data_IF_288330791073
#
_entry.id   IF_288330791073
#
_cell.length_a   1.000
_cell.length_b   1.000
_cell.length_c   1.000
_cell.angle_alpha   90.00
_cell.angle_beta   90.00
_cell.angle_gamma   90.00
#
_symmetry.space_group_name_H-M   'P 1'
#
loop_
_entity.id
_entity.type
_entity.pdbx_description
1 polymer ?
#
# COMPACT_ATOMS: atom_id res chain seq x y z
N UNK A 1 -3.81 -13.34 4.84
CA UNK A 1 -4.54 -12.83 5.85
C UNK A 1 -3.86 -13.83 6.88
N UNK A 2 -3.02 -13.51 7.74
CA UNK A 2 -2.62 -14.92 8.91
C UNK A 2 -3.40 -15.14 10.31
N UNK A 3 -3.13 -15.88 10.91
CA UNK A 3 -3.76 -15.78 11.98
C UNK A 3 -3.84 -14.84 13.19
N UNK A 4 -2.85 -14.90 13.19
CA UNK A 4 -2.71 -13.41 14.08
C UNK A 4 -2.95 -11.64 13.38
N UNK A 5 -3.24 -11.56 12.28
CA UNK A 5 -3.78 -10.86 12.10
C UNK A 5 -5.25 -10.90 11.98
N UNK A 6 -5.97 -12.02 11.88
CA UNK A 6 -7.24 -12.10 12.31
C UNK A 6 -7.85 -12.05 13.91
N UNK A 7 -6.71 -12.26 14.65
CA UNK A 7 -7.27 -12.06 16.09
C UNK A 7 -6.78 -10.75 16.37
N UNK A 8 -5.48 -10.03 16.16
CA UNK A 8 -5.59 -8.21 15.72
C UNK A 8 -7.21 -8.05 15.16
N UNK A 9 -7.67 -7.90 14.28
CA UNK A 9 -9.18 -7.56 13.45
C UNK A 9 -10.21 -7.86 14.62
N UNK A 10 -10.15 -8.72 15.50
CA UNK A 10 -11.38 -9.55 16.27
C UNK A 10 -10.86 -8.82 17.93
N UNK A 11 -9.70 -8.25 18.29
CA UNK A 11 -9.18 -7.85 19.37
C UNK A 11 -10.76 -7.41 20.47
N UNK A 12 -11.70 -6.68 19.67
CA UNK A 12 -12.64 -5.84 20.22
C UNK A 12 -13.80 -6.78 20.23
N UNK A 13 -14.03 -7.98 19.23
CA UNK A 13 -14.90 -8.49 19.47
C UNK A 13 -15.82 -9.14 20.78
N UNK A 14 -16.70 -9.49 21.02
CA UNK A 14 -17.61 -9.70 22.25
C UNK A 14 -17.13 -11.30 22.75
N UNK A 15 -16.16 -11.71 22.43
CA UNK A 15 -15.72 -13.13 22.64
C UNK A 15 -14.26 -13.23 22.71
N UNK A 16 -13.33 -13.78 23.46
CA UNK A 16 -11.88 -14.80 23.05
C UNK A 16 -11.90 -14.99 20.98
N UNK A 17 -10.65 -14.48 20.56
CA UNK A 17 -10.84 -15.14 19.46
C UNK A 17 -10.48 -17.00 19.30
N UNK A 18 -9.89 -17.33 20.52
CA UNK A 18 -9.48 -18.74 20.80
C UNK A 18 -10.56 -19.49 21.50
N UNK A 19 -11.83 -18.59 21.16
CA UNK A 19 -13.10 -19.57 21.75
C UNK A 19 -13.70 -20.85 21.13
N UNK A 20 -13.84 -21.76 21.97
CA UNK A 20 -14.13 -23.05 21.32
C UNK A 20 -15.56 -23.29 21.56
N UNK A 21 -17.00 -22.25 22.05
CA UNK A 21 -18.06 -22.67 21.84
C UNK A 21 -18.72 -21.45 20.56
N UNK A 22 -19.44 -22.42 20.01
CA UNK A 22 -20.38 -22.47 18.81
C UNK A 22 -21.12 -21.28 18.37
N UNK A 23 -21.53 -20.55 20.12
CA UNK A 23 -22.39 -19.47 19.79
C UNK A 23 -21.34 -17.82 19.63
N UNK A 24 -20.14 -18.12 20.63
CA UNK A 24 -19.33 -17.18 20.47
C UNK A 24 -18.55 -16.79 19.53
N UNK A 25 -17.89 -18.36 18.74
CA UNK A 25 -17.74 -18.28 17.43
C UNK A 25 -18.78 -17.49 16.72
N UNK A 26 -19.93 -17.70 16.58
CA UNK A 26 -20.54 -17.07 15.44
C UNK A 26 -21.01 -15.39 16.02
N UNK A 27 -20.98 -15.07 17.01
CA UNK A 27 -21.20 -13.77 17.36
C UNK A 27 -19.59 -13.01 17.06
N UNK A 28 -18.42 -13.63 17.12
CA UNK A 28 -17.37 -12.96 16.48
C UNK A 28 -16.96 -12.78 15.12
N UNK A 29 -17.49 -13.72 14.40
CA UNK A 29 -17.81 -13.65 13.04
C UNK A 29 -18.87 -12.74 12.59
N UNK A 30 -19.93 -12.75 12.87
CA UNK A 30 -20.96 -11.50 12.73
C UNK A 30 -20.83 -9.84 13.42
N UNK A 31 -19.36 -10.19 14.54
CA UNK A 31 -18.69 -8.62 14.22
C UNK A 31 -17.62 -8.43 13.56
N UNK A 32 -16.93 -9.28 12.96
CA UNK A 32 -16.17 -9.32 11.58
C UNK A 32 -16.48 -8.98 10.41
N UNK A 33 -17.55 -9.34 10.28
CA UNK A 33 -18.31 -8.90 9.08
C UNK A 33 -18.56 -7.52 9.49
N UNK A 34 -19.43 -7.10 10.68
CA UNK A 34 -19.88 -5.48 10.91
C UNK A 34 -18.70 -4.56 10.54
N UNK A 35 -17.01 -5.09 11.04
CA UNK A 35 -16.17 -4.29 11.02
C UNK A 35 -15.96 -4.07 9.69
N UNK A 36 -15.56 -4.90 9.07
CA UNK A 36 -15.12 -5.10 7.14
C UNK A 36 -16.22 -4.30 6.77
N UNK A 37 -17.51 -4.33 6.59
CA UNK A 37 -18.71 -3.68 6.17
C UNK A 37 -18.36 -2.12 6.47
N UNK A 38 -17.87 -1.77 7.84
CA UNK A 38 -17.27 -0.60 8.24
C UNK A 38 -16.10 0.22 7.47
N UNK A 39 -14.90 -0.96 7.38
CA UNK A 39 -14.18 -0.17 6.62
C UNK A 39 -14.71 0.25 5.57
N UNK A 40 -15.25 -0.89 4.48
CA UNK A 40 -15.57 -0.84 2.90
C UNK A 40 -16.90 0.17 2.98
N UNK A 41 -16.93 1.52 4.22
CA UNK A 41 -17.63 2.54 4.32
C UNK A 41 -19.31 2.12 4.55
N UNK A 42 -20.06 1.15 4.71
CA UNK A 42 -21.10 0.85 5.44
C UNK A 42 -21.12 1.71 6.83
N UNK A 43 -22.46 2.23 6.95
CA UNK A 43 -23.08 3.27 8.13
C UNK A 43 -23.80 2.88 8.91
N UNK A 44 -24.15 1.29 8.61
CA UNK A 44 -25.26 1.43 10.20
C UNK A 44 -25.01 0.35 10.83
N UNK A 45 -23.88 0.36 11.58
CA UNK A 45 -23.28 0.33 13.08
C UNK A 45 -22.61 1.66 13.54
N UNK A 46 -22.54 2.82 12.47
CA UNK A 46 -22.09 3.90 13.58
C UNK A 46 -22.54 4.65 14.47
N UNK A 47 -21.82 5.21 15.31
CA UNK A 47 -22.58 5.63 16.70
C UNK A 47 -23.22 4.57 17.81
N UNK A 48 -23.19 3.54 17.47
CA UNK A 48 -23.40 2.60 18.38
C UNK A 48 -21.90 1.52 18.59
N UNK A 49 -22.25 0.53 17.84
CA UNK A 49 -20.62 -0.29 17.98
C UNK A 49 -19.42 0.74 17.20
N UNK A 50 -20.10 1.66 16.26
CA UNK A 50 -18.83 1.79 15.67
C UNK A 50 -18.15 3.49 15.62
N UNK A 51 -17.31 4.08 15.71
CA UNK A 51 -17.35 5.19 15.47
C UNK A 51 -18.39 6.13 14.45
N UNK A 52 -19.21 7.25 14.86
CA UNK A 52 -19.64 8.23 13.92
C UNK A 52 -18.75 8.95 13.52
N UNK A 53 -18.33 8.58 11.71
CA UNK A 53 -18.27 9.13 11.01
C UNK A 53 -19.13 10.56 10.26
N UNK A 54 -17.99 11.45 10.46
CA UNK A 54 -19.03 12.59 10.15
C UNK A 54 -19.63 12.64 9.12
N UNK A 55 -21.00 12.57 8.57
CA UNK A 55 -22.10 13.25 7.52
C UNK A 55 -21.63 12.26 6.41
N UNK A 56 -23.48 12.08 6.08
CA UNK A 56 -23.45 11.13 4.54
C UNK A 56 -22.40 11.33 3.34
N UNK A 57 -21.33 10.81 2.67
CA UNK A 57 -20.24 11.45 1.60
C UNK A 57 -19.36 11.35 1.84
N UNK A 58 -18.83 11.20 3.58
CA UNK A 58 -17.42 11.46 4.06
C UNK A 58 -16.80 9.94 4.41
N UNK A 59 -16.75 9.39 3.70
CA UNK A 59 -15.95 7.67 3.99
C UNK A 59 -14.80 7.80 3.47
N UNK A 60 -14.39 8.49 2.56
CA UNK A 60 -12.68 8.74 2.32
C UNK A 60 -12.07 9.44 3.47
N UNK A 61 -11.12 8.36 3.92
CA UNK A 61 -10.13 9.69 5.04
C UNK A 61 -9.44 10.64 4.63
N UNK A 62 -9.17 11.12 5.63
CA UNK A 62 -8.55 12.56 4.89
C UNK A 62 -6.50 12.51 4.23
N UNK A 63 -6.83 13.31 2.87
CA UNK A 63 -5.43 12.83 2.59
C UNK A 63 -4.68 14.37 3.08
N UNK A 64 -3.83 13.62 3.50
CA UNK A 64 -2.67 14.68 3.80
C UNK A 64 -1.72 15.16 3.04
N UNK A 65 -0.38 13.92 2.75
CA UNK A 65 0.54 14.49 2.16
C UNK A 65 0.66 13.33 1.23
N UNK A 66 0.04 12.18 0.72
CA UNK A 66 -0.19 11.03 -0.80
C UNK A 66 -0.94 13.02 -1.61
N UNK A 67 0.09 13.39 -2.90
CA UNK A 67 -0.07 13.59 -3.92
C UNK A 67 -1.08 12.40 -4.62
N UNK A 68 -2.16 13.02 -5.33
CA UNK A 68 -2.74 12.14 -6.04
C UNK A 68 -2.23 12.24 -8.01
N UNK A 69 -2.23 10.72 -8.03
CA UNK A 69 -1.11 10.79 -10.00
C UNK A 69 -2.26 10.07 -10.24
N UNK A 70 -2.04 10.56 -11.97
CA UNK A 70 -3.07 10.22 -12.74
C UNK A 70 -1.94 9.22 -13.71
N UNK A 71 -2.79 8.01 -13.67
CA UNK A 71 -2.26 6.65 -14.87
C UNK A 71 -3.11 6.31 -16.05
N UNK A 72 -3.05 7.01 -17.18
CA UNK A 72 -3.77 7.06 -18.67
C UNK A 72 -2.89 5.86 -19.33
N UNK A 73 -3.30 6.16 -20.22
CA UNK A 73 -2.62 5.30 -21.91
C UNK A 73 -0.81 5.58 -21.04
N UNK A 74 -0.02 4.75 -21.70
CA UNK A 74 1.72 4.50 -21.04
C UNK A 74 1.90 5.62 -22.29
N UNK A 75 3.02 6.43 -21.84
CA UNK A 75 3.54 7.60 -22.42
C UNK A 75 4.80 8.01 -22.90
N UNK A 76 5.85 7.15 -21.80
CA UNK A 76 7.08 7.00 -22.00
C UNK A 76 7.51 6.93 -23.38
N UNK A 77 8.70 6.82 -23.69
CA UNK A 77 9.33 6.80 -25.52
C UNK A 77 10.68 6.02 -25.14
N UNK A 78 10.44 4.46 -23.91
CA UNK A 78 11.22 3.60 -24.21
C UNK A 78 11.66 3.01 -25.12
N UNK A 79 12.96 2.75 -25.72
CA UNK A 79 13.32 2.35 -26.76
C UNK A 79 13.57 0.61 -26.68
N UNK A 80 13.36 0.36 -24.94
CA UNK A 80 13.13 -1.13 -25.36
C UNK A 80 12.30 -2.30 -25.46
N UNK A 81 13.43 -3.02 -26.27
CA UNK A 81 12.35 -4.53 -26.55
C UNK A 81 10.88 -4.40 -25.96
N UNK A 82 9.96 -4.72 -26.83
CA UNK A 82 8.71 -4.68 -26.77
C UNK A 82 7.91 -4.08 -26.30
N UNK A 83 8.48 -2.61 -25.93
CA UNK A 83 7.79 -1.39 -25.10
C UNK A 83 6.72 -0.98 -26.00
N UNK A 84 7.16 -0.75 -27.34
CA UNK A 84 6.39 0.04 -28.19
C UNK A 84 4.73 -1.09 -28.78
N UNK A 85 4.98 -1.99 -28.42
CA UNK A 85 3.73 -2.95 -28.70
C UNK A 85 3.03 -2.91 -27.33
N UNK A 86 3.67 -3.01 -26.12
CA UNK A 86 3.09 -2.57 -24.55
C UNK A 86 2.35 -1.44 -24.81
N UNK A 87 3.39 -0.13 -25.35
CA UNK A 87 2.47 1.15 -25.64
C UNK A 87 1.32 1.04 -26.53
N UNK A 88 0.91 0.29 -27.66
CA UNK A 88 -0.16 0.17 -28.67
C UNK A 88 -1.03 -0.81 -28.51
N UNK A 89 -0.64 -1.24 -27.38
CA UNK A 89 -1.96 -2.77 -26.88
C UNK A 89 -2.81 -1.97 -25.43
N UNK A 90 -2.23 -0.53 -25.23
CA UNK A 90 -2.99 -0.15 -23.92
C UNK A 90 -3.07 1.32 -24.43
N UNK A 91 -3.42 1.46 -25.50
CA UNK A 91 -3.63 3.36 -25.83
C UNK A 91 -5.02 3.63 -25.54
N UNK A 92 -5.67 2.72 -25.18
CA UNK A 92 -6.85 2.73 -24.72
C UNK A 92 -7.34 2.47 -23.03
N UNK A 93 -6.51 2.48 -22.38
CA UNK A 93 -6.44 1.96 -21.16
C UNK A 93 -7.08 3.01 -20.04
N UNK A 94 -7.60 2.64 -19.50
CA UNK A 94 -8.43 3.97 -18.73
C UNK A 94 -7.79 4.60 -17.98
N UNK A 95 -8.29 5.34 -17.73
CA UNK A 95 -7.32 6.29 -16.65
C UNK A 95 -7.93 6.09 -15.31
N UNK A 96 -7.01 6.13 -14.70
CA UNK A 96 -7.45 6.00 -13.07
C UNK A 96 -6.30 7.03 -12.20
N UNK A 97 -7.33 7.98 -11.04
CA UNK A 97 -6.46 8.98 -10.21
C UNK A 97 -6.14 7.98 -9.01
N UNK A 98 -4.69 7.47 -8.52
CA UNK A 98 -4.43 6.87 -7.37
C UNK A 98 -4.08 7.65 -6.17
N UNK A 99 -4.65 7.71 -5.26
CA UNK A 99 -4.45 8.60 -3.46
C UNK A 99 -4.26 7.42 -2.49
N UNK A 100 -3.30 7.64 -1.69
CA UNK A 100 -3.53 7.04 -0.52
C UNK A 100 -4.26 7.92 0.76
N UNK A 101 -4.93 7.19 1.50
CA UNK A 101 -5.69 7.59 2.52
C UNK A 101 -5.72 7.58 4.41
N UNK A 102 -6.24 8.22 5.01
CA UNK A 102 -5.67 8.11 6.33
C UNK A 102 -7.03 6.96 6.83
N UNK A 103 -7.50 6.55 6.42
CA UNK A 103 -8.58 5.30 6.47
C UNK A 103 -8.07 4.10 6.16
N UNK A 104 -6.47 3.96 5.85
CA UNK A 104 -6.13 2.39 6.02
C UNK A 104 -5.90 2.20 4.17
N UNK A 105 -5.92 2.94 3.12
CA UNK A 105 -6.29 2.64 1.68
C UNK A 105 -5.53 3.37 0.97
N UNK A 106 -4.95 2.53 -0.13
CA UNK A 106 -4.42 2.82 -1.22
C UNK A 106 -6.49 2.80 -2.41
N UNK A 107 -6.48 4.42 -2.98
CA UNK A 107 -7.94 4.59 -3.87
C UNK A 107 -7.57 4.46 -5.29
N UNK A 108 -8.33 4.26 -5.85
CA UNK A 108 -7.85 4.49 -7.25
C UNK A 108 -9.72 4.46 -7.88
N UNK A 109 -9.63 6.14 -8.31
CA UNK A 109 -10.80 6.46 -9.10
C UNK A 109 -10.79 6.46 -10.13
N UNK A 110 -11.57 6.15 -10.68
CA UNK A 110 -12.01 6.73 -12.53
C UNK A 110 -11.73 8.09 -13.01
N UNK A 111 -11.03 8.28 -13.93
CA UNK A 111 -10.71 9.78 -14.26
C UNK A 111 -10.90 9.91 -15.75
N UNK A 112 -11.16 8.72 -16.28
CA UNK A 112 -11.44 9.17 -17.77
C UNK A 112 -12.85 9.87 -17.67
N UNK A 113 -12.90 11.05 -18.15
CA UNK A 113 -14.02 12.25 -18.49
C UNK A 113 -15.19 11.82 -19.30
N UNK A 114 -14.82 10.76 -20.13
CA UNK A 114 -15.99 10.18 -21.30
C UNK A 114 -16.66 8.80 -20.41
N UNK A 115 -16.02 8.45 -19.56
CA UNK A 115 -16.50 7.11 -18.62
C UNK A 115 -18.43 7.71 -17.80
N UNK A 116 -19.15 6.60 -17.81
CA UNK A 116 -19.98 6.81 -17.54
C UNK A 116 -20.08 6.52 -15.42
N UNK A 117 -18.66 6.18 -15.24
CA UNK A 117 -17.91 6.15 -14.19
C UNK A 117 -16.76 6.76 -13.41
N UNK A 118 -16.75 7.92 -14.28
CA UNK A 118 -16.31 9.09 -14.20
C UNK A 118 -16.18 9.50 -12.59
N UNK A 119 -15.36 9.55 -11.35
CA UNK A 119 -14.90 9.84 -9.79
C UNK A 119 -15.98 8.77 -9.37
N UNK A 120 -15.93 7.59 -9.79
CA UNK A 120 -16.12 6.39 -9.04
C UNK A 120 -15.00 5.26 -8.79
N UNK A 121 -14.96 5.11 -7.55
CA UNK A 121 -14.01 4.17 -7.10
C UNK A 121 -13.93 2.87 -7.88
N UNK A 122 -12.49 2.60 -8.28
CA UNK A 122 -12.58 1.46 -9.38
C UNK A 122 -11.89 0.20 -8.07
N UNK A 123 -10.92 0.41 -6.96
CA UNK A 123 -10.22 -0.28 -6.15
C UNK A 123 -9.60 0.37 -5.44
N UNK A 124 -10.02 -0.07 -4.25
CA UNK A 124 -9.20 -0.08 -2.92
C UNK A 124 -8.34 -0.88 -2.08
N UNK A 125 -7.27 -0.65 -2.04
CA UNK A 125 -5.67 -1.74 -1.50
C UNK A 125 -5.68 -1.08 -0.32
N UNK A 126 -5.59 -2.46 0.82
CA UNK A 126 -4.89 -2.13 2.15
C UNK A 126 -3.52 -3.03 2.65
N UNK A 127 -2.43 -2.34 2.59
CA UNK A 127 -1.11 -2.77 2.82
C UNK A 127 -1.27 -3.94 3.98
N UNK A 128 -0.86 -5.04 3.82
CA UNK A 128 -0.82 -6.17 5.03
C UNK A 128 -0.34 -5.34 6.32
N UNK A 129 0.13 -4.83 6.27
CA UNK A 129 1.24 -4.01 7.58
C UNK A 129 0.40 -3.15 8.34
N UNK A 130 -1.10 -3.15 7.52
CA UNK A 130 -1.49 -1.74 8.33
C UNK A 130 -3.13 -2.66 9.07
N UNK A 131 -3.07 -3.98 9.20
CA UNK A 131 -4.04 -5.09 9.57
C UNK A 131 -4.52 -4.48 11.13
N UNK A 132 -2.92 -4.61 11.67
CA UNK A 132 -2.95 -4.16 13.00
C UNK A 132 -3.59 -3.13 13.46
N UNK A 133 -3.50 -2.03 12.52
CA UNK A 133 -4.34 -0.58 12.59
C UNK A 133 -5.90 -0.64 12.59
N UNK A 134 -6.59 -1.23 11.51
CA UNK A 134 -7.87 -0.52 10.93
C UNK A 134 -8.94 -1.21 12.10
N UNK A 135 -8.96 -1.73 12.88
CA UNK A 135 -9.76 -1.78 14.17
C UNK A 135 -9.60 -0.45 14.86
N UNK A 136 -8.80 0.22 15.16
CA UNK A 136 -8.73 1.63 15.32
C UNK A 136 -10.08 2.41 14.84
N UNK A 137 -9.83 1.98 13.27
CA UNK A 137 -10.66 3.31 12.89
C UNK A 137 -12.26 2.82 12.84
N UNK A 138 -12.90 1.84 13.73
CA UNK A 138 -13.72 1.83 14.07
C UNK A 138 -13.84 2.12 15.56
N UNK A 139 -12.84 2.44 16.31
CA UNK A 139 -12.95 2.79 17.75
C UNK A 139 -14.14 3.86 17.62
N UNK A 140 -14.86 3.21 19.16
CA UNK A 140 -15.92 5.23 19.33
C UNK A 140 -14.85 6.59 19.99
N UNK A 141 -13.58 6.19 20.69
CA UNK A 141 -12.54 7.13 20.84
C UNK A 141 -11.04 7.50 20.06
N UNK A 142 -11.66 6.94 18.77
CA UNK A 142 -10.11 7.15 17.44
C UNK A 142 -9.72 8.21 17.41
N UNK A 143 -8.28 8.25 18.17
CA UNK A 143 -7.34 9.80 17.98
C UNK A 143 -7.22 9.05 16.31
N UNK A 144 -7.51 9.96 16.11
CA UNK A 144 -6.51 10.75 14.27
C UNK A 144 -4.54 9.92 14.43
N UNK A 145 -5.09 8.92 13.44
CA UNK A 145 -3.35 8.40 13.42
C UNK A 145 -3.39 8.03 11.63
N UNK A 146 -2.03 8.08 10.81
CA UNK A 146 -1.77 8.14 9.73
C UNK A 146 -1.55 6.60 9.30
N UNK A 147 -2.37 6.69 8.25
CA UNK A 147 -2.03 5.19 7.45
C UNK A 147 -1.49 5.34 6.06
N UNK A 148 -1.75 5.45 5.65
CA UNK A 148 -1.80 4.86 3.84
C UNK A 148 -1.30 6.50 3.41
N UNK A 149 0.01 7.35 3.65
CA UNK A 149 -0.34 8.71 3.69
C UNK A 149 0.59 8.89 2.74
N UNK A 150 1.41 7.95 2.41
CA UNK A 150 2.59 7.94 1.43
C UNK A 150 2.34 8.53 -0.12
N UNK A 151 3.28 9.27 -0.54
CA UNK A 151 3.58 9.52 -2.14
C UNK A 151 3.57 8.35 -2.56
N UNK A 152 2.82 8.15 -4.07
CA UNK A 152 2.59 7.18 -4.70
C UNK A 152 3.55 7.45 -5.93
N UNK A 153 3.97 6.32 -6.31
CA UNK A 153 4.98 6.55 -7.54
C UNK A 153 4.68 5.45 -8.80
N UNK A 154 5.02 5.82 -10.34
CA UNK A 154 4.46 4.53 -10.99
C UNK A 154 5.72 4.80 -12.18
N UNK A 155 5.90 3.93 -12.63
CA UNK A 155 6.33 3.53 -14.01
C UNK A 155 6.20 2.08 -14.42
N UNK A 156 6.13 2.39 -16.02
CA UNK A 156 6.40 0.96 -16.91
C UNK A 156 7.59 0.38 -16.75
N UNK A 157 7.57 -0.79 -16.10
CA UNK A 157 8.90 -1.75 -16.46
C UNK A 157 8.97 -3.20 -16.91
N UNK A 158 9.41 -3.50 -17.01
CA UNK A 158 9.64 -5.17 -17.41
C UNK A 158 9.30 -6.51 -16.10
N UNK A 159 8.48 -7.20 -16.08
CA UNK A 159 8.37 -7.77 -15.20
C UNK A 159 8.78 -9.40 -16.58
N UNK A 160 9.62 -9.75 -15.30
CA UNK A 160 10.76 -11.15 -15.74
C UNK A 160 9.74 -12.35 -15.32
N UNK A 161 9.28 -11.98 -14.35
CA UNK A 161 7.85 -13.68 -13.64
C UNK A 161 6.99 -13.45 -14.64
N UNK A 162 6.58 -12.32 -15.06
CA UNK A 162 5.26 -11.97 -15.94
C UNK A 162 5.70 -12.36 -17.84
N UNK A 163 7.36 -12.53 -18.09
CA UNK A 163 7.39 -11.86 -19.55
C UNK A 163 6.50 -10.70 -20.19
N UNK A 164 6.52 -9.61 -19.54
CA UNK A 164 5.60 -8.86 -19.87
C UNK A 164 6.06 -7.46 -19.35
N UNK A 165 5.72 -6.35 -20.40
CA UNK A 165 5.51 -4.66 -19.52
C UNK A 165 4.73 -4.58 -19.02
N UNK A 166 4.40 -4.12 -18.14
CA UNK A 166 3.34 -3.79 -16.76
C UNK A 166 3.63 -2.11 -16.14
N UNK A 167 2.70 -1.45 -15.43
CA UNK A 167 2.49 -0.75 -14.90
C UNK A 167 2.45 -0.58 -13.53
N UNK A 168 3.54 -0.10 -12.98
CA UNK A 168 4.28 -0.55 -11.71
C UNK A 168 3.76 0.26 -10.45
N UNK A 169 2.95 0.29 -9.83
CA UNK A 169 2.72 1.60 -8.45
C UNK A 169 3.45 1.24 -7.25
N UNK A 170 4.52 2.20 -6.79
CA UNK A 170 4.62 1.91 -5.89
C UNK A 170 4.30 3.25 -4.42
N UNK A 171 3.21 2.47 -3.53
CA UNK A 171 3.16 3.52 -2.56
C UNK A 171 3.93 3.56 -1.10
N UNK A 172 3.74 4.47 -0.38
CA UNK A 172 4.66 4.29 0.82
C UNK A 172 3.24 4.13 1.75
N UNK A 173 3.90 4.41 3.46
CA UNK A 173 2.88 4.68 4.18
C UNK A 173 3.56 5.99 5.44
N UNK A 174 4.60 6.57 5.02
CA UNK A 174 5.35 7.67 5.89
C UNK A 174 5.04 7.46 7.55
N UNK A 175 4.54 8.56 7.93
CA UNK A 175 4.19 8.51 9.59
C UNK A 175 3.22 6.86 9.83
N UNK A 176 2.45 6.93 9.22
CA UNK A 176 1.43 4.90 8.92
C UNK A 176 1.83 3.97 9.33
N UNK A 177 3.08 3.98 9.09
CA UNK A 177 4.14 2.90 9.16
C UNK A 177 5.52 2.76 8.75
N UNK A 178 6.58 1.52 8.77
CA UNK A 178 7.65 1.11 8.21
C UNK A 178 7.16 0.25 6.83
N UNK A 179 6.91 0.67 5.57
CA UNK A 179 6.76 -0.31 4.57
C UNK A 179 6.22 0.56 3.11
N UNK A 180 6.63 -0.14 2.25
CA UNK A 180 6.22 -0.02 0.82
C UNK A 180 5.51 -0.88 0.45
N UNK A 181 4.70 -0.86 -0.69
CA UNK A 181 3.81 -2.08 -1.06
C UNK A 181 3.94 -1.39 -2.71
N UNK A 182 4.20 -2.44 -3.71
CA UNK A 182 3.46 -2.45 -5.14
C UNK A 182 2.28 -3.31 -5.86
N UNK A 183 2.00 -2.49 -6.85
CA UNK A 183 0.51 -3.27 -7.59
C UNK A 183 0.99 -3.43 -8.89
N UNK A 184 0.46 -3.73 -9.45
CA UNK A 184 0.40 -4.50 -11.02
C UNK A 184 -0.92 -3.46 -11.37
N UNK A 185 -1.04 -2.26 -11.52
CA UNK A 185 -2.12 -1.50 -12.24
C UNK A 185 -2.08 -1.29 -13.47
N UNK A 186 -1.56 -2.16 -14.51
CA UNK A 186 -1.45 -2.21 -16.34
C UNK A 186 -3.08 -2.14 -16.47
N UNK A 187 -4.38 -2.85 -15.90
CA UNK A 187 -5.53 -3.01 -16.57
C UNK A 187 -6.33 -3.04 -15.79
N UNK A 188 -6.99 -1.58 -15.14
CA UNK A 188 -8.18 -0.81 -14.46
C UNK A 188 -9.06 -1.68 -14.86
N UNK A 189 -9.51 -2.09 -15.81
CA UNK A 189 -10.77 -2.78 -15.89
C UNK A 189 -10.82 -4.34 -15.58
N UNK A 190 -10.03 -4.71 -14.77
CA UNK A 190 -9.60 -6.12 -14.42
C UNK A 190 -10.05 -5.84 -12.97
N UNK A 191 -10.09 -4.87 -12.46
CA UNK A 191 -10.51 -4.51 -10.70
C UNK A 191 -11.90 -5.05 -10.33
N UNK A 192 -11.97 -6.09 -9.60
CA UNK A 192 -12.99 -6.96 -9.09
C UNK A 192 -12.90 -7.67 -8.15
N UNK A 193 -13.99 -7.76 -6.91
CA UNK A 193 -13.85 -8.14 -5.46
C UNK A 193 -13.65 -10.05 -6.17
N UNK A 194 -12.73 -10.34 -5.59
CA UNK A 194 -12.34 -11.78 -6.29
C UNK A 194 -10.91 -12.18 -5.97
N UNK A 195 -10.46 -13.06 -5.02
CA UNK A 195 -9.39 -13.50 -4.66
C UNK A 195 -8.19 -13.59 -5.92
N UNK A 196 -8.69 -14.37 -6.83
CA UNK A 196 -7.60 -14.62 -7.95
C UNK A 196 -7.38 -12.43 -8.68
N UNK A 197 -7.82 -11.52 -8.26
CA UNK A 197 -7.38 -10.46 -8.94
C UNK A 197 -6.60 -9.72 -7.84
N UNK A 198 -6.52 -9.76 -6.39
CA UNK A 198 -5.94 -9.35 -6.06
C UNK A 198 -4.93 -10.30 -5.78
N UNK A 199 -4.22 -11.45 -6.13
CA UNK A 199 -2.91 -12.27 -6.76
C UNK A 199 -2.70 -11.32 -8.11
N UNK A 200 -3.43 -11.10 -8.40
CA UNK A 200 -3.10 -10.57 -10.00
C UNK A 200 -2.56 -9.08 -10.16
N UNK A 201 -2.46 -8.24 -8.84
CA UNK A 201 -2.90 -6.95 -8.75
C UNK A 201 -1.48 -6.68 -7.39
N UNK A 202 -1.51 -7.11 -6.59
CA UNK A 202 -0.53 -7.33 -5.46
C UNK A 202 0.65 -7.76 -5.89
N UNK A 203 1.47 -7.48 -6.04
CA UNK A 203 2.98 -7.62 -6.36
C UNK A 203 4.09 -8.37 -5.10
N UNK A 204 3.90 -7.36 -4.32
CA UNK A 204 4.43 -7.67 -2.71
C UNK A 204 4.41 -6.15 -1.87
N UNK A 205 4.80 -6.24 -0.54
CA UNK A 205 5.31 -5.79 0.02
C UNK A 205 6.04 -5.83 1.19
N UNK A 206 7.41 -4.49 1.45
CA UNK A 206 8.40 -4.66 1.76
C UNK A 206 8.07 -4.15 2.96
N UNK A 207 8.76 -4.21 4.03
CA UNK A 207 8.63 -3.77 5.49
C UNK A 207 9.74 -4.07 6.43
N UNK A 208 9.94 -3.48 7.70
CA UNK A 208 10.73 -3.84 8.62
C UNK A 208 10.81 -5.41 8.98
N UNK A 209 9.37 -6.17 8.82
CA UNK A 209 9.95 -7.41 9.21
C UNK A 209 10.72 -8.34 7.60
N UNK A 210 10.84 -7.30 6.40
CA UNK A 210 11.87 -8.02 5.61
C UNK A 210 12.90 -8.06 5.70
N UNK A 211 13.13 -6.64 6.64
CA UNK A 211 14.36 -6.05 6.95
C UNK A 211 14.55 -4.97 7.31
N UNK A 212 15.15 -5.16 9.37
CA UNK A 212 14.89 -4.35 10.38
C UNK A 212 14.89 -2.99 10.64
N UNK A 213 16.13 -2.04 9.39
CA UNK A 213 16.93 -1.06 8.98
C UNK A 213 15.79 -0.66 8.30
N UNK A 214 14.25 -1.04 7.65
CA UNK A 214 13.55 0.04 7.09
C UNK A 214 12.62 0.35 8.11
N UNK A 215 13.14 2.05 8.67
CA UNK A 215 12.15 2.60 8.64
C UNK A 215 10.81 3.21 8.00
N UNK A 216 10.35 4.08 8.74
CA UNK A 216 8.93 5.67 8.17
C UNK A 216 9.26 5.47 6.89
N UNK A 217 8.47 5.45 5.96
CA UNK A 217 8.93 5.51 4.12
C UNK A 217 8.18 7.07 3.90
N UNK A 218 9.31 7.69 4.25
CA UNK A 218 9.11 9.24 3.90
C UNK A 218 9.25 10.21 2.45
N UNK A 219 9.93 9.23 1.69
CA UNK A 219 10.73 9.02 0.50
C UNK A 219 9.90 8.75 -0.86
N UNK A 220 10.12 8.78 -2.18
CA UNK A 220 9.70 9.00 -3.18
C UNK A 220 10.41 7.29 -3.14
N UNK A 221 9.77 6.43 -3.68
CA UNK A 221 10.34 5.32 -4.43
C UNK A 221 10.65 5.10 -5.83
N UNK A 222 11.20 5.88 -6.30
CA UNK A 222 11.29 5.79 -8.19
C UNK A 222 11.80 4.23 -8.42
N UNK A 223 10.75 4.04 -9.62
CA UNK A 223 11.26 2.95 -10.47
C UNK A 223 12.45 3.14 -11.85
N UNK A 224 13.66 2.51 -12.11
CA UNK A 224 14.28 2.32 -12.64
C UNK A 224 15.05 1.35 -13.16
N UNK A 225 15.64 1.04 -15.02
CA UNK A 225 16.29 0.22 -15.27
C UNK A 225 17.71 0.41 -15.06
N UNK A 226 18.58 -0.18 -14.49
CA UNK A 226 19.99 0.07 -14.50
C UNK A 226 20.52 -0.86 -15.91
N UNK A 227 21.88 -1.08 -15.45
CA UNK A 227 22.61 -1.24 -16.38
C UNK A 227 22.70 -2.60 -16.29
N UNK A 228 22.55 -3.32 -15.30
CA UNK A 228 22.27 -4.92 -15.71
C UNK A 228 21.46 -5.62 -16.50
N UNK A 229 20.35 -4.25 -17.26
CA UNK A 229 18.93 -4.74 -18.01
C UNK A 229 18.06 -5.12 -16.96
N UNK A 230 18.49 -4.98 -15.53
CA UNK A 230 16.60 -5.49 -14.77
C UNK A 230 16.50 -3.67 -13.93
N UNK A 231 14.89 -4.10 -13.59
CA UNK A 231 14.39 -2.59 -13.19
C UNK A 231 14.14 -2.81 -11.18
N UNK A 232 14.91 -1.71 -10.81
CA UNK A 232 14.60 -1.70 -9.44
C UNK A 232 13.58 -0.76 -8.79
N UNK A 233 12.91 -0.76 -7.81
CA UNK A 233 12.43 -0.01 -6.83
C UNK A 233 13.81 0.47 -6.09
N UNK A 234 14.01 1.90 -6.36
CA UNK A 234 14.96 2.73 -5.67
C UNK A 234 14.76 3.42 -4.25
N UNK A 235 15.03 2.63 -3.26
CA UNK A 235 14.17 3.08 -1.60
C UNK A 235 15.51 3.77 -0.89
N UNK A 236 15.41 5.33 -0.28
CA UNK A 236 15.52 5.25 1.11
C UNK A 236 14.94 4.65 1.91
N UNK A 237 16.07 4.05 2.95
CA UNK A 237 15.48 3.38 4.19
C UNK A 237 14.07 4.68 5.02
N UNK A 238 14.72 5.49 5.12
CA UNK A 238 13.49 6.05 5.74
C UNK A 238 13.66 6.61 7.29
N UNK A 239 13.09 6.76 7.78
CA UNK A 239 13.10 7.24 9.42
C UNK A 239 12.56 6.45 10.60
N UNK A 240 13.53 6.68 11.84
CA UNK A 240 12.47 5.86 13.16
C UNK A 240 13.05 4.36 12.43
N UNK A 241 14.13 4.17 12.09
CA UNK A 241 14.40 2.39 12.01
C UNK A 241 14.53 2.02 13.36
N UNK A 242 14.74 2.60 14.58
CA UNK A 242 15.03 1.95 15.87
C UNK A 242 13.57 2.23 16.87
N UNK A 243 12.41 2.48 15.87
CA UNK A 243 11.39 2.35 16.48
C UNK A 243 11.52 0.62 17.40
N UNK A 244 10.74 0.37 18.75
CA UNK A 244 10.86 -0.68 19.01
C UNK A 244 9.25 -1.26 19.27
N UNK A 245 9.09 -1.45 18.07
CA UNK A 245 7.93 -2.20 17.42
C UNK A 245 7.71 -3.67 17.14
N UNK A 246 9.07 -4.28 17.08
CA UNK A 246 9.32 -5.72 17.05
C UNK A 246 11.05 -6.17 15.99
N UNK A 247 10.67 -5.51 15.27
CA UNK A 247 12.21 -5.21 14.28
C UNK A 247 12.48 -3.93 14.62
N UNK A 248 14.19 -4.41 15.29
CA UNK A 248 14.16 -2.74 15.60
C UNK A 248 16.05 -2.60 15.04
N UNK A 249 15.98 -1.99 13.97
CA UNK A 249 17.33 -1.30 12.86
C UNK A 249 18.54 -0.71 14.16
N UNK A 250 19.42 -0.54 12.73
CA UNK A 250 20.89 -0.31 13.33
C UNK A 250 20.82 1.65 14.01
N UNK A 251 19.92 2.21 13.38
CA UNK A 251 19.88 3.18 13.26
C UNK A 251 20.86 4.14 11.77
N UNK A 252 21.02 3.41 11.03
CA UNK A 252 21.97 3.49 10.06
C UNK A 252 21.01 4.39 8.83
N UNK A 253 21.49 5.16 8.11
CA UNK A 253 20.77 5.35 6.93
C UNK A 253 21.47 4.48 5.73
N UNK A 254 20.18 3.87 4.98
CA UNK A 254 20.79 2.74 3.89
C UNK A 254 19.99 3.32 2.26
N UNK A 255 20.58 3.02 1.36
CA UNK A 255 19.66 3.23 0.02
C UNK A 255 19.89 1.40 -0.49
N UNK A 256 18.22 1.43 -0.92
CA UNK A 256 17.67 -0.20 -1.45
C UNK A 256 17.50 -0.06 -2.67
N UNK A 257 18.05 -1.40 -3.53
CA UNK A 257 17.78 -1.83 -4.69
C UNK A 257 16.71 -2.88 -4.66
N UNK A 258 15.49 -2.56 -4.61
CA UNK A 258 14.61 -3.94 -4.55
C UNK A 258 14.39 -4.28 -5.92
N UNK A 259 14.34 -5.46 -6.27
CA UNK A 259 13.92 -5.75 -7.28
C UNK A 259 12.23 -6.05 -7.78
N UNK A 260 11.95 -5.11 -8.93
CA UNK A 260 10.83 -4.40 -9.13
C UNK A 260 9.61 -6.03 -9.25
N UNK A 261 10.27 -6.93 -9.62
CA UNK A 261 8.97 -8.23 -9.63
C UNK A 261 8.84 -8.82 -8.00
N UNK A 262 9.42 -8.70 -7.10
CA UNK A 262 9.29 -9.91 -6.62
C UNK A 262 9.52 -9.16 -4.89
N UNK A 263 10.57 -7.61 -5.15
CA UNK A 263 10.91 -7.15 -3.96
C UNK A 263 11.76 -7.37 -2.98
N UNK A 264 12.50 -8.12 -3.41
CA UNK A 264 13.41 -8.44 -2.87
C UNK A 264 14.65 -7.79 -3.22
N UNK A 265 15.54 -7.97 -1.66
CA UNK A 265 16.52 -7.00 -1.77
C UNK A 265 17.77 -7.39 -2.35
N UNK A 266 18.05 -6.56 -4.15
CA UNK A 266 18.89 -6.86 -5.23
C UNK A 266 20.30 -6.49 -4.29
N UNK A 267 20.46 -5.20 -3.57
CA UNK A 267 21.27 -4.61 -3.09
C UNK A 267 20.98 -3.54 -2.17
N UNK A 268 21.64 -3.25 -1.09
CA UNK A 268 21.48 -2.54 0.29
C UNK A 268 22.56 -1.78 0.37
N UNK A 269 22.49 -0.71 0.89
CA UNK A 269 24.12 0.35 0.94
C UNK A 269 24.13 0.81 2.33
N UNK A 270 24.77 1.11 2.80
CA UNK A 270 25.24 1.42 3.97
C UNK A 270 26.15 2.62 3.37
N UNK A 271 25.09 4.15 3.90
CA UNK A 271 25.86 5.03 3.78
C UNK A 271 27.23 5.49 5.00
N UNK A 272 27.16 4.46 6.24
CA UNK A 272 27.98 4.67 7.34
C UNK A 272 27.07 5.83 8.40
N UNK A 273 26.07 6.51 8.06
CA UNK A 273 25.94 7.66 8.61
C UNK A 273 25.10 7.23 9.71
N UNK A 274 24.47 7.77 10.83
CA UNK A 274 23.54 7.25 11.76
C UNK A 274 23.84 6.17 12.40
N UNK A 275 23.43 5.49 13.95
CA UNK A 275 23.81 4.51 15.19
C UNK A 275 22.53 4.15 15.56
N UNK A 276 22.56 3.65 17.05
CA UNK A 276 21.28 3.58 17.46
C UNK A 276 20.73 4.70 18.95
N UNK A 277 22.10 5.50 18.96
CA UNK A 277 22.33 6.88 19.66
C UNK A 277 21.59 8.16 19.09
N UNK A 278 22.04 7.91 17.78
CA UNK A 278 22.21 9.28 16.76
C UNK A 278 21.53 8.60 16.02
N UNK A 279 20.25 8.30 15.58
CA UNK A 279 19.58 7.50 14.62
C UNK A 279 19.37 9.08 13.18
N UNK A 280 20.00 7.70 12.11
CA UNK A 280 19.80 8.79 10.92
C UNK A 280 19.06 7.86 9.97
N UNK A 281 18.06 8.15 8.66
CA UNK A 281 17.71 7.90 7.83
C UNK A 281 17.80 8.48 6.25
N UNK A 282 17.89 7.78 4.86
CA UNK A 282 18.55 8.37 3.88
C UNK A 282 16.61 8.45 3.12
N UNK A 283 16.75 9.37 2.76
CA UNK A 283 15.37 10.61 2.15
C UNK A 283 15.64 9.84 0.42
N UNK A 284 14.40 10.61 -0.18
CA UNK A 284 14.49 10.01 -1.95
C UNK A 284 15.57 10.00 -2.28
N UNK A 285 16.08 8.99 -3.28
CA UNK A 285 17.08 8.98 -4.28
C UNK A 285 16.66 9.68 -5.25
N UNK A 286 17.86 10.17 -5.84
CA UNK A 286 17.60 10.45 -7.53
C UNK A 286 18.47 9.62 -8.70
N UNK A 287 17.49 8.43 -9.40
CA UNK A 287 18.70 7.64 -10.27
C UNK A 287 18.95 8.91 -11.60
N UNK A 288 20.14 9.40 -11.88
CA UNK A 288 20.72 9.74 -12.88
C UNK A 288 21.00 8.88 -13.70
#
# INVERSE_FOLDING_TARGET
>A
MSPAQIEFLLRDAPYAYGTTDSTEISANQAYGDKLLNFLRGDDANEGSLFRARAAVGRKLGDIIHSDPIYVGPPSRRFTFTGYQSFVSSHVNRNAVLYVGANDGMMHGFDADPDSSTFGKELIAYVPGSLYEKLPDLASLSYPHQYYVDGTINFSDAWLDSKAAWRTVLIGGLRAGGQGIYALDITDPNSFREASTNADAISLWEFTDANDDDLGNTFGIAPIAKFSDGNWYVVLGNGYNNTASDGNVGDGQAYLYLLDVDDGSIFKKFATGAGSTGDPNGLSTPAPV
#
